data_IF_132582192171
#
_entry.id   IF_132582192171
#
_cell.length_a   1.000
_cell.length_b   1.000
_cell.length_c   1.000
_cell.angle_alpha   90.00
_cell.angle_beta   90.00
_cell.angle_gamma   90.00
#
_symmetry.space_group_name_H-M   'P 1'
#
loop_
_entity.id
_entity.type
_entity.pdbx_description
1 polymer ?
#
# COMPACT_ATOMS: atom_id res chain seq x y z
N UNK A 1 65.12 23.85 -59.94
CA UNK A 1 63.70 23.81 -60.03
C UNK A 1 63.45 22.40 -60.21
N UNK A 2 62.05 22.46 -59.48
CA UNK A 2 61.34 21.08 -59.83
C UNK A 2 61.79 19.48 -60.11
N UNK A 3 61.19 18.59 -59.56
CA UNK A 3 59.82 18.51 -58.68
C UNK A 3 60.32 17.72 -58.05
N UNK A 4 59.90 17.51 -56.38
CA UNK A 4 59.89 15.92 -55.58
C UNK A 4 58.36 15.53 -56.04
N UNK A 5 58.69 14.08 -56.07
CA UNK A 5 57.84 13.44 -56.24
C UNK A 5 57.49 12.92 -54.96
N UNK A 6 56.48 13.21 -54.07
CA UNK A 6 55.84 12.19 -53.22
C UNK A 6 54.71 11.24 -53.41
N UNK A 7 54.96 9.85 -52.63
CA UNK A 7 54.14 8.89 -53.09
C UNK A 7 52.88 8.95 -52.14
N UNK A 8 51.87 8.48 -53.20
CA UNK A 8 50.32 8.85 -52.32
C UNK A 8 50.12 7.88 -51.51
N UNK A 9 49.57 8.62 -50.39
CA UNK A 9 49.23 7.87 -48.99
C UNK A 9 47.73 7.21 -49.52
N UNK A 10 47.21 6.41 -48.88
CA UNK A 10 46.20 5.62 -49.11
C UNK A 10 45.28 6.12 -48.56
N UNK A 11 44.34 6.24 -48.46
CA UNK A 11 43.13 6.62 -47.24
C UNK A 11 42.89 5.97 -45.91
N UNK A 12 42.25 6.48 -44.98
CA UNK A 12 41.41 5.71 -43.94
C UNK A 12 40.97 4.87 -44.16
N UNK A 13 41.42 3.64 -43.06
CA UNK A 13 40.77 2.40 -43.27
C UNK A 13 39.15 3.24 -41.77
N UNK A 14 38.45 2.78 -42.43
CA UNK A 14 36.99 2.55 -42.14
C UNK A 14 36.87 2.35 -40.86
N UNK A 15 37.05 2.65 -39.33
CA UNK A 15 36.11 1.93 -38.60
C UNK A 15 34.99 1.51 -38.52
N UNK A 16 34.63 0.23 -38.84
CA UNK A 16 33.37 -0.63 -38.91
C UNK A 16 33.10 0.35 -37.54
N UNK A 17 32.07 1.06 -37.23
CA UNK A 17 31.48 1.30 -36.07
C UNK A 17 29.68 0.70 -35.47
N UNK A 18 29.79 -0.40 -36.01
CA UNK A 18 28.68 -1.48 -36.05
C UNK A 18 28.65 -2.31 -35.20
N UNK A 19 28.95 -2.30 -33.79
CA UNK A 19 28.88 -2.74 -32.38
C UNK A 19 28.52 -1.75 -31.81
N UNK A 20 27.41 -1.69 -31.70
CA UNK A 20 26.90 -0.62 -30.36
C UNK A 20 26.58 -1.79 -29.63
N UNK A 21 26.56 -1.88 -28.43
CA UNK A 21 26.54 -2.80 -27.31
C UNK A 21 25.02 -3.19 -27.08
N UNK A 22 24.37 -4.51 -27.47
CA UNK A 22 22.60 -4.43 -27.26
C UNK A 22 22.42 -3.68 -25.95
N UNK A 23 21.50 -2.94 -26.01
CA UNK A 23 20.47 -1.80 -25.46
C UNK A 23 19.61 -3.21 -25.01
N UNK A 24 19.37 -3.71 -23.90
CA UNK A 24 18.33 -4.24 -23.49
C UNK A 24 16.84 -3.42 -23.93
N UNK A 25 15.87 -5.09 -24.76
CA UNK A 25 15.24 -3.69 -25.58
C UNK A 25 14.24 -3.24 -24.10
N UNK A 26 13.46 -2.18 -24.84
CA UNK A 26 12.93 -1.24 -24.35
C UNK A 26 11.53 -2.28 -23.89
N UNK A 27 11.13 -1.99 -22.14
CA UNK A 27 10.38 -2.28 -21.88
C UNK A 27 9.33 -2.50 -22.04
N UNK A 28 8.61 -3.07 -23.08
CA UNK A 28 7.16 -2.70 -23.59
C UNK A 28 5.99 -3.18 -22.57
N UNK A 29 5.46 -1.68 -22.38
CA UNK A 29 4.49 -2.26 -21.13
C UNK A 29 3.55 -2.76 -21.96
N UNK A 30 2.94 -4.30 -20.81
CA UNK A 30 2.12 -5.09 -21.57
C UNK A 30 1.01 -4.63 -20.46
N UNK A 31 -0.23 -4.56 -20.90
CA UNK A 31 -1.12 -4.55 -20.19
C UNK A 31 -1.59 -5.92 -19.07
N UNK A 32 -1.22 -7.31 -20.18
CA UNK A 32 -0.99 -8.52 -19.39
C UNK A 32 -0.47 -8.55 -18.08
N UNK A 33 1.14 -8.14 -18.31
CA UNK A 33 2.41 -8.42 -17.47
C UNK A 33 1.88 -7.38 -16.12
N UNK A 34 0.95 -6.26 -16.82
CA UNK A 34 0.57 -5.17 -15.55
C UNK A 34 -0.52 -5.76 -14.26
N UNK A 35 -1.47 -6.88 -15.32
CA UNK A 35 -2.48 -6.83 -14.69
C UNK A 35 -1.61 -8.24 -13.62
N UNK A 36 -0.91 -8.96 -14.29
CA UNK A 36 -0.32 -9.86 -13.47
C UNK A 36 0.75 -9.48 -12.30
N UNK A 37 1.30 -8.46 -12.46
CA UNK A 37 1.96 -7.92 -11.28
C UNK A 37 1.06 -6.77 -10.26
N UNK A 38 -0.12 -6.74 -10.78
CA UNK A 38 -1.08 -6.24 -9.45
C UNK A 38 -1.75 -6.95 -9.34
N UNK A 39 -2.11 -8.42 -9.72
CA UNK A 39 -2.87 -9.37 -9.10
C UNK A 39 -2.14 -10.35 -7.74
N UNK A 40 -0.82 -10.49 -8.07
CA UNK A 40 0.37 -10.88 -7.25
C UNK A 40 0.50 -10.05 -6.27
N UNK A 41 0.07 -8.49 -6.32
CA UNK A 41 0.59 -7.77 -5.32
C UNK A 41 -0.70 -7.84 -4.05
N UNK A 42 -0.22 -7.21 -3.38
CA UNK A 42 -0.89 -6.96 -1.80
C UNK A 42 -2.01 -5.66 -2.09
N UNK A 43 -1.78 -5.42 -3.27
CA UNK A 43 -2.57 -3.93 -3.85
C UNK A 43 -4.25 -5.19 -4.60
N UNK A 44 -4.29 -5.83 -4.72
CA UNK A 44 -5.51 -6.89 -5.27
C UNK A 44 -6.34 -6.83 -3.92
N UNK A 45 -6.25 -7.04 -2.84
CA UNK A 45 -6.37 -7.32 -1.68
C UNK A 45 -7.56 -6.07 -1.19
N UNK A 46 -6.38 -5.24 -0.90
CA UNK A 46 -6.61 -3.72 -0.93
C UNK A 46 -7.79 -3.14 -1.12
N UNK A 47 -7.47 -3.23 -2.67
CA UNK A 47 -8.32 -2.61 -3.86
C UNK A 47 -10.19 -2.50 -3.75
N UNK A 48 -10.62 -3.52 -3.29
CA UNK A 48 -11.98 -3.87 -3.14
C UNK A 48 -12.55 -3.05 -1.44
N UNK A 49 -11.46 -2.91 -0.70
CA UNK A 49 -11.86 -1.61 0.67
C UNK A 49 -11.71 -0.76 0.11
N UNK A 50 -10.65 -0.07 -0.59
CA UNK A 50 -10.91 1.14 -0.96
C UNK A 50 -12.15 1.26 -1.67
N UNK A 51 -11.94 0.43 -3.05
CA UNK A 51 -13.98 1.08 -3.89
C UNK A 51 -14.60 1.33 -2.82
N UNK A 52 -15.01 -0.24 -1.85
CA UNK A 52 -15.67 0.12 -0.62
C UNK A 52 -15.97 2.15 -0.21
N UNK A 53 -14.42 2.00 0.49
CA UNK A 53 -14.30 3.54 1.35
C UNK A 53 -15.16 4.96 0.43
N UNK A 54 -14.43 4.59 -1.09
CA UNK A 54 -14.65 5.71 -1.76
C UNK A 54 -16.19 5.73 -2.46
N UNK A 55 -16.75 4.74 -2.85
CA UNK A 55 -18.28 4.48 -2.86
C UNK A 55 -19.22 4.84 -1.81
N UNK A 56 -18.64 4.56 -0.77
CA UNK A 56 -19.79 5.05 0.44
C UNK A 56 -19.81 6.34 0.79
N UNK A 57 -21.10 6.66 0.83
CA UNK A 57 -22.10 7.98 0.94
C UNK A 57 -23.62 7.77 0.91
N UNK A 58 -24.16 8.77 1.15
CA UNK A 58 -25.62 8.83 1.43
C UNK A 58 -26.09 8.36 -0.08
N UNK A 59 -27.31 7.41 0.42
CA UNK A 59 -27.79 6.83 -0.94
C UNK A 59 -26.91 5.89 -1.44
N UNK A 60 -26.05 5.41 -1.51
CA UNK A 60 -24.74 5.04 -1.95
C UNK A 60 -24.53 3.68 -1.71
N UNK A 61 -25.24 3.07 -0.73
CA UNK A 61 -25.16 1.97 0.06
C UNK A 61 -25.24 0.45 -0.85
N UNK A 62 -26.00 0.43 -1.77
CA UNK A 62 -26.08 -0.29 -2.64
C UNK A 62 -25.02 -0.69 -3.42
N UNK A 63 -24.74 0.45 -4.25
CA UNK A 63 -23.65 0.90 -5.42
C UNK A 63 -22.37 0.31 -4.69
N UNK A 64 -21.60 0.77 -3.79
CA UNK A 64 -20.92 0.86 -2.87
C UNK A 64 -20.34 -0.63 -2.64
N UNK A 65 -21.51 -1.37 -1.68
CA UNK A 65 -21.67 -2.94 -1.59
C UNK A 65 -21.38 -3.83 -2.64
N UNK A 66 -22.02 -3.51 -3.90
CA UNK A 66 -22.51 -4.03 -4.88
C UNK A 66 -21.22 -3.84 -6.01
N UNK A 67 -20.51 -2.84 -5.90
CA UNK A 67 -19.70 -2.42 -6.23
C UNK A 67 -18.05 -3.12 -5.71
N UNK A 68 -17.85 -2.98 -4.51
CA UNK A 68 -16.97 -3.95 -3.75
C UNK A 68 -16.75 -5.37 -3.91
N UNK A 69 -18.01 -6.12 -3.90
CA UNK A 69 -18.57 -7.21 -4.52
C UNK A 69 -18.04 -7.46 -5.36
N UNK A 70 -18.20 -7.03 -6.01
CA UNK A 70 -18.12 -7.35 -7.82
C UNK A 70 -17.02 -7.11 -8.42
N UNK A 71 -15.64 -6.10 -7.61
CA UNK A 71 -14.57 -6.18 -7.91
C UNK A 71 -13.84 -7.22 -7.04
N UNK A 72 -14.31 -8.02 -5.80
CA UNK A 72 -13.94 -8.59 -5.26
C UNK A 72 -13.83 -9.88 -5.99
N UNK A 73 -14.99 -10.46 -6.38
CA UNK A 73 -15.19 -11.55 -7.31
C UNK A 73 -14.20 -11.58 -8.73
N UNK A 74 -14.12 -10.15 -9.45
CA UNK A 74 -13.05 -10.28 -10.55
C UNK A 74 -11.86 -10.22 -9.96
N UNK A 75 -11.44 -9.92 -8.91
CA UNK A 75 -10.11 -10.32 -8.61
C UNK A 75 -9.87 -11.66 -8.20
N UNK A 76 -10.62 -11.96 -7.26
CA UNK A 76 -10.36 -13.29 -7.38
C UNK A 76 -10.41 -14.65 -8.59
N UNK A 77 -11.72 -14.42 -9.06
CA UNK A 77 -12.20 -14.99 -10.27
C UNK A 77 -10.88 -14.91 -11.51
N UNK A 78 -9.78 -13.71 -11.47
CA UNK A 78 -8.89 -13.16 -12.43
C UNK A 78 -7.54 -14.18 -11.85
N UNK A 79 -7.58 -13.69 -10.39
CA UNK A 79 -6.24 -14.70 -9.39
C UNK A 79 -6.16 -16.42 -9.96
N UNK A 80 -7.86 -17.00 -9.65
CA UNK A 80 -7.57 -18.23 -9.96
C UNK A 80 -7.34 -18.83 -10.79
N UNK A 81 -7.75 -18.01 -12.23
CA UNK A 81 -7.57 -18.12 -13.54
C UNK A 81 -6.18 -18.05 -13.86
N UNK A 82 -5.14 -17.46 -13.31
CA UNK A 82 -4.15 -17.39 -13.18
C UNK A 82 -2.92 -18.09 -12.22
N UNK A 83 -3.51 -19.19 -11.63
CA UNK A 83 -3.22 -19.36 -10.74
C UNK A 83 -2.41 -19.17 -9.43
N UNK A 84 -3.05 -17.83 -9.27
CA UNK A 84 -3.01 -17.43 -7.96
C UNK A 84 -3.99 -17.79 -6.74
N UNK A 85 -2.97 -17.82 -5.58
CA UNK A 85 -3.50 -18.34 -4.56
C UNK A 85 -4.52 -17.64 -3.98
N UNK A 86 -6.15 -17.88 -3.60
CA UNK A 86 -7.02 -16.95 -3.24
C UNK A 86 -6.11 -16.45 -1.25
N UNK A 87 -6.62 -15.89 -0.89
CA UNK A 87 -6.20 -15.61 0.96
C UNK A 87 -7.01 -15.44 1.45
N UNK A 88 -6.91 -15.37 3.11
CA UNK A 88 -7.93 -15.36 3.68
C UNK A 88 -8.53 -14.21 3.95
N UNK A 89 -7.64 -12.51 3.36
CA UNK A 89 -8.03 -11.59 3.37
C UNK A 89 -8.88 -11.31 2.08
N UNK A 90 -8.96 -12.10 1.39
CA UNK A 90 -9.70 -11.84 0.32
C UNK A 90 -11.44 -12.91 0.06
N UNK A 91 -11.32 -13.80 0.85
CA UNK A 91 -12.20 -14.37 1.17
C UNK A 91 -13.18 -13.96 2.74
N UNK A 92 -12.62 -13.41 3.04
CA UNK A 92 -13.02 -12.48 4.43
C UNK A 92 -13.87 -11.29 3.95
N UNK A 93 -12.96 -10.51 3.01
CA UNK A 93 -13.42 -9.18 2.12
C UNK A 93 -14.53 -9.70 1.27
N UNK A 94 -14.58 -10.68 0.62
CA UNK A 94 -15.91 -11.12 -0.31
C UNK A 94 -16.97 -11.65 0.82
N UNK A 95 -16.97 -12.58 1.41
CA UNK A 95 -18.27 -12.61 2.93
C UNK A 95 -18.75 -11.35 3.53
N UNK A 96 -17.46 -10.51 3.57
CA UNK A 96 -18.50 -9.40 4.56
C UNK A 96 -18.67 -8.43 3.09
N UNK A 97 -18.49 -7.98 2.09
CA UNK A 97 -19.22 -7.68 0.82
C UNK A 97 -20.60 -8.26 0.60
N UNK A 98 -20.59 -9.38 0.27
CA UNK A 98 -21.82 -10.13 0.44
C UNK A 98 -22.92 -9.75 1.19
N UNK A 99 -22.43 -9.80 3.11
CA UNK A 99 -23.32 -9.54 3.37
C UNK A 99 -23.78 -8.20 3.83
N UNK A 100 -23.04 -7.69 3.60
CA UNK A 100 -22.82 -6.83 3.49
C UNK A 100 -24.25 -5.80 2.23
N UNK A 101 -24.07 -6.38 1.10
CA UNK A 101 -25.32 -6.40 0.00
C UNK A 101 -26.47 -7.36 0.54
N UNK A 102 -26.36 -8.25 0.75
CA UNK A 102 -27.70 -9.15 1.69
C UNK A 102 -28.31 -7.89 2.31
N UNK A 103 -28.30 -7.73 3.40
CA UNK A 103 -28.23 -6.76 4.62
C UNK A 103 -28.96 -5.43 3.92
N UNK A 104 -28.44 -4.74 2.71
CA UNK A 104 -28.92 -3.81 2.06
C UNK A 104 -30.14 -4.06 0.78
N UNK A 105 -29.98 -5.19 0.39
CA UNK A 105 -31.25 -5.81 -0.21
C UNK A 105 -32.60 -5.89 0.57
N UNK A 106 -32.58 -6.24 2.22
CA UNK A 106 -33.39 -6.58 2.53
C UNK A 106 -33.57 -5.98 3.56
N UNK A 107 -33.07 -4.74 4.79
CA UNK A 107 -32.97 -4.04 5.19
C UNK A 107 -33.97 -2.59 4.82
N UNK A 108 -34.88 -2.51 6.09
CA UNK A 108 -35.56 -1.12 6.02
C UNK A 108 -34.62 0.24 5.95
N UNK A 109 -35.06 1.27 5.15
CA UNK A 109 -34.85 2.62 4.85
C UNK A 109 -33.81 3.30 5.89
N UNK A 110 -34.49 2.60 7.87
CA UNK A 110 -33.55 3.30 8.83
C UNK A 110 -32.48 2.12 8.65
N UNK A 111 -32.34 1.22 8.71
CA UNK A 111 -31.12 -0.08 8.81
C UNK A 111 -30.13 0.59 7.58
N UNK A 112 -30.87 1.00 6.54
CA UNK A 112 -29.80 1.14 5.40
C UNK A 112 -29.16 2.64 5.59
N UNK A 113 -30.02 3.62 6.41
CA UNK A 113 -29.17 5.17 6.81
C UNK A 113 -28.27 4.91 7.72
N UNK A 114 -28.49 4.01 8.73
CA UNK A 114 -27.35 3.51 9.90
C UNK A 114 -26.45 3.00 9.16
N UNK A 115 -26.54 1.90 8.27
CA UNK A 115 -25.29 1.25 7.59
C UNK A 115 -24.50 2.46 6.66
N UNK A 116 -25.11 3.15 6.13
CA UNK A 116 -24.40 4.25 5.36
C UNK A 116 -23.38 5.55 6.32
N UNK A 117 -24.47 5.63 7.54
CA UNK A 117 -23.42 6.11 8.60
C UNK A 117 -22.23 5.41 9.17
N UNK A 118 -22.42 3.98 9.27
CA UNK A 118 -21.74 3.36 10.03
C UNK A 118 -20.82 2.64 9.37
N UNK A 119 -21.12 2.20 7.99
CA UNK A 119 -20.50 1.72 7.19
C UNK A 119 -18.97 1.35 7.21
N UNK A 120 -18.47 2.22 7.28
CA UNK A 120 -16.95 2.88 7.39
C UNK A 120 -16.15 2.60 8.56
N UNK A 121 -16.69 2.23 9.76
CA UNK A 121 -16.51 2.25 11.36
C UNK A 121 -16.81 0.73 11.21
N UNK A 122 -17.62 0.18 10.61
CA UNK A 122 -17.69 -1.05 10.90
C UNK A 122 -16.64 -2.32 9.83
N UNK A 123 -16.61 -1.41 8.51
CA UNK A 123 -15.80 -1.54 7.91
C UNK A 123 -13.97 -1.94 8.67
N UNK A 124 -13.80 -1.18 9.29
CA UNK A 124 -12.26 -0.91 10.35
C UNK A 124 -12.62 -2.50 11.83
N UNK A 125 -13.40 -1.75 12.12
CA UNK A 125 -14.13 -2.89 13.05
C UNK A 125 -13.63 -4.41 12.91
N UNK A 126 -14.47 -4.71 11.81
CA UNK A 126 -14.04 -6.00 10.36
C UNK A 126 -12.84 -6.68 10.82
N UNK A 127 -12.19 -5.40 9.68
CA UNK A 127 -10.82 -5.73 9.14
C UNK A 127 -9.86 -5.93 10.94
N UNK A 128 -10.15 -5.27 11.70
CA UNK A 128 -9.80 -5.24 13.12
C UNK A 128 -9.47 -6.32 13.73
N UNK A 129 -10.88 -6.36 14.27
CA UNK A 129 -11.30 -8.24 14.47
C UNK A 129 -10.88 -9.47 14.10
N UNK A 130 -10.99 -9.12 12.52
CA UNK A 130 -10.41 -10.44 11.47
C UNK A 130 -8.43 -10.51 11.89
N UNK A 131 -8.35 -8.94 11.72
CA UNK A 131 -6.41 -9.20 12.40
C UNK A 131 -6.05 -9.73 13.31
N UNK A 132 -6.98 -9.25 14.67
CA UNK A 132 -6.71 -9.79 15.86
C UNK A 132 -7.27 -11.28 16.44
N UNK A 133 -8.04 -11.98 15.07
CA UNK A 133 -8.48 -12.93 15.25
C UNK A 133 -7.11 -14.09 15.08
N UNK A 134 -6.53 -13.36 13.76
CA UNK A 134 -5.89 -14.27 13.36
C UNK A 134 -4.15 -14.04 13.80
N UNK A 135 -3.92 -13.32 14.97
CA UNK A 135 -3.09 -13.76 15.49
C UNK A 135 -3.81 -14.52 17.31
N UNK A 136 -4.51 -14.64 17.28
CA UNK A 136 -5.27 -15.17 18.30
C UNK A 136 -5.15 -16.60 18.23
N UNK A 137 -5.52 -17.08 17.04
CA UNK A 137 -5.15 -18.73 16.31
C UNK A 137 -3.91 -18.84 16.37
N UNK A 138 -2.64 -17.87 16.15
CA UNK A 138 -1.22 -18.15 15.84
C UNK A 138 -1.06 -18.36 14.39
N UNK A 139 -2.21 -18.06 13.70
CA UNK A 139 -2.01 -17.70 12.07
C UNK A 139 -2.61 -16.13 11.25
N UNK A 140 -1.25 -15.56 11.78
CA UNK A 140 -1.67 -14.03 11.37
C UNK A 140 -1.57 -14.29 9.77
N UNK A 141 -2.77 -13.32 9.56
CA UNK A 141 -2.76 -13.30 8.13
C UNK A 141 -2.19 -12.57 7.04
N UNK A 142 -0.79 -11.76 7.45
CA UNK A 142 0.55 -11.28 6.99
C UNK A 142 1.10 -12.74 6.43
N UNK A 143 1.29 -13.60 6.67
CA UNK A 143 1.75 -14.83 7.01
C UNK A 143 1.54 -15.81 5.29
N UNK A 144 0.41 -15.46 4.82
CA UNK A 144 0.03 -16.15 3.79
C UNK A 144 0.46 -15.49 2.39
N UNK A 145 0.24 -14.02 2.49
CA UNK A 145 0.90 -13.34 1.60
C UNK A 145 2.42 -13.70 1.63
N UNK A 146 3.45 -13.23 2.67
CA UNK A 146 4.61 -13.53 2.59
C UNK A 146 5.19 -15.13 2.31
N UNK A 147 4.40 -16.17 2.66
CA UNK A 147 4.71 -17.24 1.60
C UNK A 147 4.75 -16.93 0.31
N UNK A 148 4.08 -16.35 -0.17
CA UNK A 148 4.01 -16.32 -1.65
C UNK A 148 5.31 -15.87 -2.79
N UNK A 149 6.10 -15.07 -1.61
CA UNK A 149 7.34 -13.72 -2.11
C UNK A 149 8.49 -14.77 -1.13
N UNK A 150 8.14 -15.40 -0.25
CA UNK A 150 9.47 -16.07 0.30
C UNK A 150 9.87 -17.63 -0.10
N UNK A 151 10.93 -17.85 -0.11
CA UNK A 151 11.25 -19.66 -0.12
C UNK A 151 10.94 -20.07 1.46
N UNK A 152 10.06 -21.79 0.17
CA UNK A 152 9.53 -22.28 1.24
C UNK A 152 10.44 -22.91 2.54
N UNK A 153 11.97 -22.92 2.49
CA UNK A 153 12.93 -23.45 3.44
C UNK A 153 12.74 -22.34 4.64
N UNK A 154 11.94 -21.33 4.17
CA UNK A 154 12.00 -19.76 5.55
C UNK A 154 10.50 -20.14 6.32
N UNK A 155 9.75 -20.71 5.22
CA UNK A 155 8.28 -20.26 5.87
C UNK A 155 8.01 -20.72 7.77
N UNK A 156 8.77 -22.08 8.28
CA UNK A 156 9.01 -21.91 9.14
C UNK A 156 9.76 -21.64 10.64
N UNK A 157 10.91 -20.58 9.90
CA UNK A 157 11.77 -20.27 10.62
C UNK A 157 10.90 -19.16 11.61
N UNK A 158 11.60 -19.24 13.32
CA UNK A 158 11.01 -18.54 14.17
C UNK A 158 11.45 -16.82 13.73
N UNK A 159 12.28 -16.33 12.82
CA UNK A 159 12.59 -15.41 12.05
C UNK A 159 11.07 -14.80 11.11
N UNK A 160 10.88 -15.37 9.93
CA UNK A 160 9.39 -15.23 9.84
C UNK A 160 8.13 -15.50 10.53
N UNK A 161 8.05 -16.30 11.34
CA UNK A 161 6.78 -16.00 12.41
C UNK A 161 7.03 -14.58 13.06
N UNK A 162 8.20 -14.70 13.14
CA UNK A 162 8.14 -13.01 14.42
C UNK A 162 7.74 -11.64 13.33
N UNK A 163 8.29 -11.60 12.08
CA UNK A 163 7.75 -10.92 11.54
C UNK A 163 6.69 -10.47 11.19
N UNK A 164 6.21 -11.44 10.50
CA UNK A 164 4.36 -11.88 10.07
C UNK A 164 4.01 -11.63 10.92
N UNK A 165 4.09 -11.42 12.49
CA UNK A 165 3.01 -12.06 13.87
C UNK A 165 3.35 -9.62 14.17
N UNK A 166 4.48 -9.29 13.89
CA UNK A 166 4.64 -7.93 14.53
C UNK A 166 3.73 -7.42 13.22
N UNK A 167 4.18 -7.39 11.98
CA UNK A 167 3.41 -6.62 11.02
C UNK A 167 1.65 -7.14 11.25
N UNK A 168 1.55 -7.97 11.46
CA UNK A 168 -0.03 -8.16 11.61
C UNK A 168 -0.72 -7.73 12.78
N UNK A 169 0.52 -7.61 13.94
CA UNK A 169 0.01 -6.55 14.76
C UNK A 169 0.03 -4.98 14.50
N UNK A 170 0.86 -4.72 13.83
CA UNK A 170 0.66 -3.08 13.53
C UNK A 170 -0.44 -2.63 12.29
N UNK A 171 -0.86 -3.98 11.89
CA UNK A 171 -2.03 -3.65 11.31
C UNK A 171 -3.30 -3.56 11.63
N UNK A 172 -3.66 -4.88 12.74
CA UNK A 172 -4.49 -4.64 13.79
C UNK A 172 -4.76 -3.72 14.35
N UNK A 173 -3.65 -2.76 15.20
CA UNK A 173 -3.20 -1.97 15.42
C UNK A 173 -3.88 -0.52 14.98
N UNK A 174 -3.51 -0.65 13.11
CA UNK A 174 -3.91 0.25 12.28
C UNK A 174 -5.26 0.68 11.98
N UNK A 175 -5.86 -0.80 11.78
CA UNK A 175 -7.38 -0.78 12.18
C UNK A 175 -8.14 -0.51 13.06
N UNK A 176 -7.40 -0.67 14.42
CA UNK A 176 -8.41 -0.45 15.55
C UNK A 176 -8.16 1.24 15.87
N UNK A 177 -7.22 1.93 15.43
CA UNK A 177 -6.92 2.86 15.50
C UNK A 177 -7.66 3.87 14.62
N UNK A 178 -8.12 3.38 13.60
CA UNK A 178 -8.94 4.04 12.30
C UNK A 178 -10.41 3.80 12.50
N UNK A 179 -10.81 2.88 13.17
CA UNK A 179 -12.21 2.13 13.37
C UNK A 179 -12.24 3.06 15.45
N UNK A 180 -11.66 3.26 15.91
CA UNK A 180 -11.77 4.35 17.24
C UNK A 180 -11.94 5.68 16.91
N UNK A 181 -10.63 6.37 15.88
CA UNK A 181 -11.15 7.65 15.40
C UNK A 181 -12.26 8.41 14.60
N UNK A 182 -12.46 7.22 13.97
CA UNK A 182 -14.14 7.38 12.83
C UNK A 182 -14.85 7.34 14.28
N UNK A 183 -15.12 6.02 14.69
CA UNK A 183 -16.34 6.86 15.68
C UNK A 183 -16.61 7.57 16.94
N UNK A 184 -15.59 8.18 17.05
CA UNK A 184 -14.94 9.35 17.89
C UNK A 184 -15.19 10.74 17.07
N UNK A 185 -15.36 10.48 15.91
CA UNK A 185 -15.60 11.58 14.68
C UNK A 185 -17.44 11.51 14.38
N UNK A 186 -17.56 10.50 14.77
CA UNK A 186 -18.97 9.99 14.53
C UNK A 186 -19.96 10.52 15.89
N UNK A 187 -19.27 10.26 16.48
CA UNK A 187 -20.11 10.78 18.21
C UNK A 187 -19.72 11.91 18.49
N UNK A 188 -18.88 12.87 18.24
CA UNK A 188 -18.12 14.17 18.58
C UNK A 188 -19.00 15.12 17.44
N UNK A 189 -19.10 14.74 16.37
CA UNK A 189 -19.38 15.74 15.38
C UNK A 189 -20.30 15.37 14.16
N UNK A 190 -20.87 13.94 14.90
CA UNK A 190 -22.09 13.74 14.06
C UNK A 190 -22.14 13.88 12.65
N UNK A 191 -20.51 13.54 11.92
CA UNK A 191 -20.63 13.34 10.56
C UNK A 191 -19.41 12.37 10.21
N UNK A 192 -19.97 11.46 9.72
CA UNK A 192 -18.63 10.37 9.53
C UNK A 192 -18.14 10.34 8.57
N UNK A 193 -18.24 11.67 7.72
CA UNK A 193 -17.36 12.23 6.61
C UNK A 193 -16.41 13.76 6.69
N UNK A 194 -16.21 13.39 8.13
CA UNK A 194 -15.38 14.65 8.70
C UNK A 194 -13.52 14.33 8.23
N UNK A 195 -13.13 15.68 7.26
CA UNK A 195 -12.00 15.42 6.64
C UNK A 195 -11.28 15.04 7.38
N UNK A 196 -10.83 15.01 9.11
CA UNK A 196 -9.55 14.53 9.67
C UNK A 196 -10.07 13.18 10.49
N UNK A 197 -11.34 12.92 10.82
CA UNK A 197 -11.27 11.58 11.35
C UNK A 197 -11.92 10.08 10.95
N UNK A 198 -12.96 11.04 9.52
CA UNK A 198 -13.31 10.58 8.74
C UNK A 198 -12.68 9.65 7.65
N UNK A 199 -11.10 10.70 7.19
CA UNK A 199 -10.19 10.71 5.50
C UNK A 199 -8.97 10.21 6.85
N UNK A 200 -8.50 11.57 6.83
CA UNK A 200 -7.05 11.82 7.05
C UNK A 200 -5.96 10.71 7.93
N UNK A 201 -6.45 10.62 9.49
CA UNK A 201 -6.06 10.18 10.46
C UNK A 201 -6.49 8.34 10.01
N UNK A 202 -7.22 8.13 9.75
CA UNK A 202 -7.25 6.84 8.90
C UNK A 202 -6.62 6.69 8.22
N UNK A 203 -6.29 7.07 7.01
CA UNK A 203 -5.59 6.99 5.74
C UNK A 203 -4.00 7.00 5.98
N UNK A 204 -3.54 7.81 7.50
CA UNK A 204 -2.07 7.97 8.18
C UNK A 204 -2.10 6.71 8.80
N UNK A 205 -3.07 5.97 9.55
CA UNK A 205 -2.64 4.72 10.09
C UNK A 205 -2.25 3.76 9.11
N UNK A 206 -3.17 3.92 7.88
CA UNK A 206 -2.98 2.64 6.67
C UNK A 206 -1.51 2.88 6.19
N UNK A 207 -1.01 4.28 5.57
CA UNK A 207 -0.03 4.74 5.89
C UNK A 207 1.21 4.22 6.24
N UNK A 208 1.11 4.28 7.17
CA UNK A 208 2.03 4.09 8.81
C UNK A 208 2.57 2.31 8.72
N UNK A 209 1.25 1.65 8.54
CA UNK A 209 0.88 0.36 8.24
C UNK A 209 2.06 -0.19 7.19
N UNK A 210 1.40 0.37 6.32
CA UNK A 210 2.21 0.14 5.07
C UNK A 210 3.96 0.42 4.84
N UNK A 211 4.15 1.16 5.55
CA UNK A 211 5.52 1.52 5.58
C UNK A 211 6.24 0.41 6.84
N UNK A 212 5.58 0.36 8.13
CA UNK A 212 6.42 -1.04 8.52
C UNK A 212 6.51 -2.10 7.89
N UNK A 213 5.88 -2.11 7.10
CA UNK A 213 5.33 -3.71 5.94
C UNK A 213 6.32 -3.43 5.53
N UNK A 214 6.62 -2.36 4.92
CA UNK A 214 8.30 -2.78 3.91
C UNK A 214 9.20 -2.34 4.58
N UNK A 215 9.48 -1.45 5.45
CA UNK A 215 10.74 -1.74 6.30
C UNK A 215 11.19 -2.88 7.52
N UNK A 216 9.91 -3.65 8.18
CA UNK A 216 10.30 -4.53 9.15
C UNK A 216 11.06 -5.29 8.80
N UNK A 217 10.86 -6.15 7.36
CA UNK A 217 11.40 -7.34 7.22
C UNK A 217 12.54 -7.33 7.21
N UNK A 218 12.77 -6.29 6.31
CA UNK A 218 14.56 -6.10 6.10
C UNK A 218 15.40 -5.18 7.65
N UNK A 219 14.73 -4.89 7.90
CA UNK A 219 15.08 -4.72 9.63
C UNK A 219 15.72 -5.66 10.24
N UNK A 220 14.63 -6.45 10.58
CA UNK A 220 14.82 -7.57 11.20
C UNK A 220 15.54 -9.03 11.31
N UNK A 221 15.60 -8.72 9.63
CA UNK A 221 16.73 -9.71 8.52
C UNK A 221 18.40 -9.04 9.36
N UNK A 222 17.86 -7.78 9.06
CA UNK A 222 19.72 -7.26 9.14
C UNK A 222 20.43 -7.10 10.55
N UNK A 223 19.08 -7.48 11.80
CA UNK A 223 19.96 -7.65 13.16
C UNK A 223 19.75 -9.07 13.18
N UNK A 224 18.78 -9.78 12.68
CA UNK A 224 19.33 -11.30 12.96
C UNK A 224 20.65 -11.70 12.30
N UNK A 225 20.65 -11.41 11.01
CA UNK A 225 22.32 -11.37 10.84
C UNK A 225 23.57 -11.02 11.91
N UNK A 226 23.41 -9.73 12.36
CA UNK A 226 24.07 -9.04 13.03
C UNK A 226 24.39 -9.90 14.61
N UNK A 227 23.32 -10.27 14.87
CA UNK A 227 23.37 -11.35 15.97
C UNK A 227 24.16 -12.52 16.17
N UNK A 228 24.16 -13.01 15.05
CA UNK A 228 24.83 -14.26 14.45
C UNK A 228 26.66 -13.70 13.88
N UNK A 229 26.75 -13.08 13.90
CA UNK A 229 27.92 -12.13 13.53
C UNK A 229 28.29 -11.93 12.03
N UNK A 230 27.24 -11.79 11.30
CA UNK A 230 27.31 -11.55 10.19
C UNK A 230 27.34 -10.02 9.80
N UNK A 231 27.99 -9.63 9.19
CA UNK A 231 27.94 -8.14 8.79
C UNK A 231 26.96 -8.30 7.89
N UNK A 232 25.76 -6.91 8.92
CA UNK A 232 24.80 -6.36 7.83
C UNK A 232 24.38 -5.36 8.45
N UNK A 233 24.01 -4.24 6.88
CA UNK A 233 23.66 -2.95 7.32
C UNK A 233 22.46 -3.06 7.23
N UNK A 234 21.89 -2.68 8.69
CA UNK A 234 20.44 -2.13 9.67
C UNK A 234 20.06 -1.15 8.55
N UNK A 235 18.76 -1.21 8.13
CA UNK A 235 17.88 0.23 7.42
C UNK A 235 17.88 1.08 8.76
N UNK A 236 17.69 2.30 8.14
CA UNK A 236 17.74 3.06 9.01
C UNK A 236 15.89 3.60 9.15
N UNK A 237 15.96 2.93 10.71
CA UNK A 237 14.44 3.83 11.40
C UNK A 237 13.71 5.20 10.54
N UNK A 238 13.92 6.14 10.29
CA UNK A 238 13.88 7.22 9.88
C UNK A 238 13.11 7.01 8.45
N UNK A 239 13.08 6.33 7.66
CA UNK A 239 12.46 4.93 6.36
C UNK A 239 11.08 5.17 6.49
N UNK A 240 10.36 4.30 8.09
CA UNK A 240 8.86 4.31 8.61
C UNK A 240 8.41 5.61 8.51
N UNK A 241 8.90 6.89 8.65
CA UNK A 241 8.45 8.19 8.69
C UNK A 241 8.75 8.96 7.07
N UNK A 242 9.12 8.04 5.67
CA UNK A 242 9.42 8.91 5.03
C UNK A 242 8.15 8.83 4.40
N UNK A 243 7.05 8.40 4.72
CA UNK A 243 5.61 8.92 3.96
C UNK A 243 4.86 10.18 4.44
N UNK A 244 5.66 10.47 5.62
CA UNK A 244 4.82 11.61 6.05
C UNK A 244 4.92 12.83 4.97
N UNK A 245 6.09 13.27 5.04
CA UNK A 245 5.93 14.82 4.17
C UNK A 245 5.36 14.95 3.00
N UNK A 246 5.05 13.75 2.47
CA UNK A 246 3.88 13.36 0.65
C UNK A 246 2.90 13.77 1.32
N UNK A 247 2.13 13.06 3.06
CA UNK A 247 0.90 12.80 3.01
C UNK A 247 0.59 14.40 3.52
N UNK A 248 1.09 15.07 4.26
CA UNK A 248 1.46 16.71 4.85
C UNK A 248 1.29 17.28 3.52
N UNK A 249 1.71 17.38 2.61
CA UNK A 249 1.34 18.06 1.55
C UNK A 249 0.44 17.64 1.02
N UNK A 250 -0.02 16.38 0.09
CA UNK A 250 -0.98 16.13 -0.15
C UNK A 250 -2.82 16.43 1.08
N UNK A 251 -2.57 16.16 1.99
CA UNK A 251 -3.18 16.55 3.32
C UNK A 251 -3.76 18.12 3.48
N UNK A 252 -3.02 19.27 2.76
CA UNK A 252 -3.02 20.23 3.30
C UNK A 252 -3.64 20.77 1.99
N UNK A 253 -3.41 20.64 0.36
CA UNK A 253 -4.01 20.38 -0.94
C UNK A 253 -5.14 20.06 -1.04
N UNK A 254 -5.75 18.72 0.11
CA UNK A 254 -6.88 18.20 -0.18
C UNK A 254 -7.81 18.86 0.71
N UNK A 255 -7.14 19.78 1.80
CA UNK A 255 -8.09 20.56 2.50
C UNK A 255 -8.50 21.96 1.88
N UNK A 256 -7.19 22.49 1.35
CA UNK A 256 -7.90 23.36 0.27
C UNK A 256 -8.83 23.60 -0.69
N UNK A 257 -8.59 22.42 -1.44
CA UNK A 257 -9.20 21.87 -2.53
C UNK A 257 -11.04 21.70 -1.99
N UNK A 258 -11.18 21.38 -0.29
CA UNK A 258 -12.87 20.62 0.18
C UNK A 258 -12.60 21.89 0.85
N UNK A 259 -12.12 22.86 1.09
CA UNK A 259 -12.25 23.94 2.15
C UNK A 259 -12.89 23.35 3.48
N UNK A 260 -11.93 22.13 3.44
CA UNK A 260 -12.36 21.52 5.23
C UNK A 260 -11.24 21.89 6.28
N UNK A 261 -10.43 22.98 5.90
CA UNK A 261 -9.04 23.44 6.46
C UNK A 261 -9.14 24.76 6.39
N UNK A 262 -8.89 25.62 7.20
CA UNK A 262 -8.39 27.09 7.02
C UNK A 262 -7.04 27.14 6.01
N UNK A 263 -7.36 28.31 5.52
CA UNK A 263 -6.39 28.12 4.59
C UNK A 263 -4.83 28.28 5.38
N UNK A 264 -5.28 29.26 6.40
CA UNK A 264 -3.89 29.29 6.97
C UNK A 264 -2.99 27.87 7.48
N UNK A 265 -4.06 26.94 8.29
CA UNK A 265 -3.36 25.84 8.56
C UNK A 265 -3.14 24.85 7.26
N UNK A 266 -3.94 24.76 6.49
CA UNK A 266 -3.74 24.12 4.84
C UNK A 266 -2.18 24.26 4.28
N UNK A 267 -1.95 25.56 4.23
CA UNK A 267 -0.57 26.47 3.60
C UNK A 267 0.33 25.82 5.05
N UNK A 268 0.30 25.49 6.01
CA UNK A 268 1.29 24.76 7.15
C UNK A 268 1.52 23.76 6.79
N UNK A 269 0.71 22.60 6.57
CA UNK A 269 0.41 21.42 6.58
C UNK A 269 1.76 21.58 4.94
N UNK A 270 1.59 22.00 3.76
CA UNK A 270 2.06 22.30 2.69
C UNK A 270 3.28 22.58 3.11
N UNK A 271 3.82 23.16 3.64
CA UNK A 271 5.22 24.30 3.52
C UNK A 271 5.64 23.00 4.88
N UNK A 272 4.98 22.68 6.14
CA UNK A 272 5.47 21.51 6.84
C UNK A 272 6.32 20.07 5.85
N UNK A 273 5.30 19.78 5.23
CA UNK A 273 5.46 18.70 3.94
C UNK A 273 6.83 19.00 3.55
N UNK A 274 7.10 20.26 2.40
CA UNK A 274 8.04 20.46 1.85
C UNK A 274 9.38 20.33 2.35
N UNK A 275 9.32 21.38 3.91
CA UNK A 275 10.37 21.29 4.47
C UNK A 275 10.78 19.82 5.31
N UNK A 276 10.14 18.89 6.14
CA UNK A 276 10.33 17.89 6.90
C UNK A 276 11.14 16.89 5.19
N UNK A 277 10.07 17.17 4.16
CA UNK A 277 10.57 16.55 3.08
C UNK A 277 12.82 16.79 2.55
N UNK A 278 12.58 17.64 2.77
CA UNK A 278 13.81 18.16 2.60
C UNK A 278 15.27 17.84 3.42
N UNK A 279 14.31 17.94 4.50
CA UNK A 279 15.38 17.62 5.48
C UNK A 279 15.72 16.22 5.45
N UNK A 280 14.20 15.19 5.61
CA UNK A 280 14.47 14.09 5.37
C UNK A 280 15.71 13.48 4.35
N UNK A 281 15.88 14.19 2.92
CA UNK A 281 16.17 14.11 1.94
C UNK A 281 17.71 14.14 2.55
N UNK A 282 18.47 15.03 3.45
CA UNK A 282 19.82 15.59 4.02
C UNK A 282 19.87 14.19 4.74
N UNK A 283 19.15 13.95 5.63
CA UNK A 283 19.51 12.80 6.63
C UNK A 283 19.43 11.62 6.52
N UNK A 284 18.56 10.98 5.13
CA UNK A 284 18.70 9.36 4.70
C UNK A 284 19.80 9.57 3.69
N UNK A 285 20.71 8.58 3.94
CA UNK A 285 21.67 8.33 3.14
C UNK A 285 21.31 8.11 1.57
N UNK A 286 21.41 8.56 0.40
CA UNK A 286 21.11 8.08 -0.81
C UNK A 286 21.47 6.19 -0.85
N UNK A 287 20.41 5.80 -1.17
CA UNK A 287 20.36 3.94 -1.31
C UNK A 287 20.84 4.33 -2.51
N UNK A 288 22.28 3.88 -3.46
CA UNK A 288 21.98 3.15 -4.20
C UNK A 288 21.78 1.96 -4.30
N UNK A 289 20.34 1.63 -4.81
CA UNK A 289 19.67 0.39 -5.20
C UNK A 289 20.81 -0.08 -6.49
N UNK A 290 21.21 -1.27 -6.42
CA UNK A 290 22.17 -2.14 -7.75
C UNK A 290 21.30 -2.77 -7.90
#
# INVERSE_FOLDING_TARGET
MIQSARPSVPAFCSVDNDKQPDRPPAKVFSPARALDGFLRSPLAGIAPWALLAILSGPGRFELAAAGALGLSALVMLAGLSRGVRVHALEVFGTAFFGAMLVVGLFATDNAIRWLELWSGELTNAALACFSWLTLLIRRPFTMAYAKDTTPPEHWDSPLFKKINTVITIVWAGAFTFAGTVGFIGDYLWHDGTNFWTGWILQLAAIFFAAAITDFYPDYAAAKFDLANGEPALVPSVLQTVGWLPSFLTVTGIAGLLTNSVDSLAAIALIVAGNVASSILAKVLPKQTKS
#
